data_IF_799513611812
#
_entry.id   IF_799513611812
#
_cell.length_a   1.000
_cell.length_b   1.000
_cell.length_c   1.000
_cell.angle_alpha   90.00
_cell.angle_beta   90.00
_cell.angle_gamma   90.00
#
_symmetry.space_group_name_H-M   'P 1'
#
loop_
_entity.id
_entity.type
_entity.pdbx_description
1 polymer ?
#
# COMPACT_ATOMS: atom_id res chain seq x y z
N UNK A 1 -13.02 3.40 6.50
CA UNK A 1 -13.45 3.42 4.94
C UNK A 1 -13.24 1.67 4.66
N UNK A 2 -12.19 0.84 4.68
CA UNK A 2 -12.62 -0.32 4.57
C UNK A 2 -13.31 -1.15 5.13
N UNK A 3 -13.85 -1.09 6.05
CA UNK A 3 -15.04 -1.46 6.82
C UNK A 3 -16.40 -1.29 5.70
N UNK A 4 -16.83 -0.10 5.53
CA UNK A 4 -17.74 0.43 4.88
C UNK A 4 -18.10 0.10 3.36
N UNK A 5 -16.73 -0.53 2.81
CA UNK A 5 -16.15 -0.84 1.38
C UNK A 5 -16.68 -2.17 1.11
N UNK A 6 -16.20 -2.90 2.18
CA UNK A 6 -16.63 -4.31 2.56
C UNK A 6 -18.26 -4.57 2.18
N UNK A 7 -18.66 -3.59 3.11
CA UNK A 7 -20.27 -4.21 3.61
C UNK A 7 -20.94 -3.60 1.98
N UNK A 8 -20.50 -2.57 1.44
CA UNK A 8 -21.05 -2.41 -0.11
C UNK A 8 -21.16 -3.53 -1.50
N UNK A 9 -19.66 -4.06 -1.37
CA UNK A 9 -19.08 -5.17 -2.04
C UNK A 9 -19.88 -6.46 -1.80
N UNK A 10 -20.45 -6.39 -0.66
CA UNK A 10 -20.99 -7.88 -0.09
C UNK A 10 -19.98 -8.66 0.36
N UNK A 11 -18.97 -7.93 1.18
CA UNK A 11 -18.17 -8.85 1.39
C UNK A 11 -17.54 -8.24 2.40
N UNK A 12 -17.71 -9.01 3.87
CA UNK A 12 -17.26 -8.02 4.69
C UNK A 12 -15.59 -8.19 4.81
N UNK A 13 -15.46 -6.92 5.60
CA UNK A 13 -13.85 -7.14 5.64
C UNK A 13 -13.54 -7.73 7.00
N UNK A 14 -12.44 -8.42 6.87
CA UNK A 14 -11.89 -9.54 7.75
C UNK A 14 -10.38 -8.48 8.61
N UNK A 15 -11.12 -8.19 9.90
CA UNK A 15 -10.24 -6.75 10.46
C UNK A 15 -9.60 -7.80 11.27
N UNK A 16 -8.29 -7.33 11.46
CA UNK A 16 -7.30 -7.86 12.61
C UNK A 16 -6.67 -6.64 12.95
N UNK A 17 -7.25 -6.24 14.29
CA UNK A 17 -6.91 -5.71 15.07
C UNK A 17 -5.65 -5.91 15.76
N UNK A 18 -4.33 -4.96 15.45
CA UNK A 18 -3.05 -5.59 16.31
C UNK A 18 -2.56 -4.82 17.41
N UNK A 19 -2.06 -5.69 18.16
CA UNK A 19 -1.86 -5.89 19.57
C UNK A 19 -0.49 -5.31 19.76
N UNK A 20 0.58 -4.49 20.72
CA UNK A 20 1.34 -4.17 21.08
C UNK A 20 2.26 -5.83 21.37
N UNK A 21 1.72 -6.76 21.73
CA UNK A 21 2.14 -7.74 21.67
C UNK A 21 2.84 -8.92 20.77
N UNK A 22 2.15 -7.95 19.58
CA UNK A 22 2.17 -8.92 18.45
C UNK A 22 4.08 -9.07 18.01
N UNK A 23 4.71 -9.84 17.88
CA UNK A 23 6.18 -10.09 18.28
C UNK A 23 6.83 -10.87 16.61
N UNK A 24 5.63 -12.01 16.35
CA UNK A 24 5.99 -12.76 14.67
C UNK A 24 5.04 -12.92 14.20
N UNK A 25 5.05 -13.81 13.42
CA UNK A 25 3.88 -13.98 11.81
C UNK A 25 2.56 -15.24 12.75
N UNK A 26 3.06 -15.63 13.78
CA UNK A 26 1.88 -16.23 14.41
C UNK A 26 0.81 -15.54 14.69
N UNK A 27 1.17 -14.49 15.12
CA UNK A 27 -0.08 -13.38 15.59
C UNK A 27 -0.82 -13.21 14.36
N UNK A 28 -0.76 -13.02 13.16
CA UNK A 28 -0.98 -12.72 12.28
C UNK A 28 -1.78 -14.23 11.29
N UNK A 29 -1.10 -15.30 11.41
CA UNK A 29 -1.19 -16.95 11.02
C UNK A 29 -2.07 -17.46 11.74
N UNK A 30 -1.56 -17.57 12.63
CA UNK A 30 -1.53 -18.83 13.78
C UNK A 30 -0.34 -19.55 13.84
N UNK A 31 -0.69 -20.96 14.58
CA UNK A 31 0.57 -21.90 14.32
C UNK A 31 -0.18 -23.42 14.62
N UNK A 32 0.66 -23.79 14.59
CA UNK A 32 0.34 -25.71 14.79
C UNK A 32 0.78 -25.99 16.45
N UNK A 33 0.05 -27.08 16.93
CA UNK A 33 -0.28 -27.15 18.02
C UNK A 33 0.75 -28.32 18.06
N UNK A 34 1.98 -28.45 18.02
CA UNK A 34 2.09 -30.22 17.86
C UNK A 34 1.80 -31.29 19.02
N UNK A 35 1.18 -30.55 20.28
CA UNK A 35 -0.01 -31.56 20.99
C UNK A 35 -1.16 -32.04 21.00
N UNK A 36 -1.75 -31.01 20.42
CA UNK A 36 -3.07 -31.38 19.69
C UNK A 36 -3.29 -31.70 18.66
N UNK A 37 -1.69 -31.74 18.15
CA UNK A 37 -2.08 -31.93 16.03
C UNK A 37 -3.36 -31.33 15.81
N UNK A 38 -3.50 -30.27 16.46
CA UNK A 38 -4.10 -28.99 15.66
C UNK A 38 -3.76 -27.86 14.96
N UNK A 39 -3.67 -26.73 13.87
CA UNK A 39 -3.63 -25.88 13.18
C UNK A 39 -4.26 -24.59 14.42
N UNK A 40 -3.75 -23.81 14.94
CA UNK A 40 -5.08 -22.75 15.46
C UNK A 40 -4.30 -21.46 14.81
N UNK A 41 -5.73 -21.67 13.71
CA UNK A 41 -5.36 -20.45 12.35
C UNK A 41 -6.49 -19.09 13.13
N UNK A 42 -5.88 -17.96 12.41
CA UNK A 42 -6.41 -16.93 12.78
C UNK A 42 -7.71 -16.42 11.57
N UNK A 43 -8.56 -15.44 12.16
CA UNK A 43 -9.77 -14.80 11.03
C UNK A 43 -8.74 -14.24 9.69
N UNK A 44 -7.66 -13.67 9.74
CA UNK A 44 -6.64 -13.55 8.80
C UNK A 44 -6.43 -14.70 7.59
N UNK A 45 -5.77 -15.64 8.37
CA UNK A 45 -5.77 -16.95 7.45
C UNK A 45 -7.07 -17.64 7.24
N UNK A 46 -8.38 -18.08 7.91
CA UNK A 46 -9.13 -18.12 7.62
C UNK A 46 -9.85 -17.27 6.27
N UNK A 47 -9.78 -16.07 6.14
CA UNK A 47 -10.19 -15.57 5.00
C UNK A 47 -9.16 -15.66 3.75
N UNK A 48 -8.05 -15.65 3.98
CA UNK A 48 -7.08 -16.11 2.51
C UNK A 48 -7.10 -17.43 2.39
N UNK A 49 -7.61 -18.31 3.05
CA UNK A 49 -7.70 -19.61 2.45
C UNK A 49 -9.38 -19.87 1.80
N UNK A 50 -10.48 -18.88 2.30
CA UNK A 50 -11.35 -19.54 2.21
C UNK A 50 -11.60 -18.00 0.58
N UNK A 51 -10.74 -17.17 0.63
CA UNK A 51 -10.77 -16.34 -0.83
C UNK A 51 -10.47 -16.94 -2.22
N UNK A 52 -10.00 -18.71 -1.83
CA UNK A 52 -9.51 -19.28 -3.14
C UNK A 52 -10.80 -19.93 -3.66
N UNK A 53 -12.10 -19.67 -2.61
CA UNK A 53 -12.96 -20.76 -3.47
C UNK A 53 -13.92 -19.67 -4.10
N UNK A 54 -13.88 -18.39 -4.20
CA UNK A 54 -14.08 -16.96 -4.94
C UNK A 54 -13.56 -16.46 -6.00
N UNK A 55 -13.88 -15.80 -6.85
CA UNK A 55 -12.91 -14.46 -7.42
C UNK A 55 -13.94 -13.19 -6.49
N UNK A 56 -14.37 -13.07 -5.40
CA UNK A 56 -14.85 -11.68 -4.84
C UNK A 56 -13.69 -10.24 -4.50
N UNK A 57 -13.79 -9.58 -4.63
CA UNK A 57 -12.57 -8.57 -4.10
C UNK A 57 -12.64 -8.61 -2.63
N UNK A 58 -11.54 -9.34 -1.48
CA UNK A 58 -11.63 -9.83 -0.26
C UNK A 58 -10.35 -8.21 0.56
N UNK A 59 -10.87 -8.07 1.47
CA UNK A 59 -9.89 -6.91 2.24
C UNK A 59 -9.78 -7.67 3.57
N UNK A 60 -8.35 -7.63 3.99
CA UNK A 60 -8.14 -7.33 5.66
C UNK A 60 -7.69 -6.18 5.86
N UNK A 61 -8.28 -5.83 7.03
CA UNK A 61 -7.78 -4.92 7.85
C UNK A 61 -6.69 -4.68 8.74
N UNK A 62 -5.66 -4.75 8.75
CA UNK A 62 -5.03 -4.36 10.19
C UNK A 62 -5.08 -3.18 10.90
N UNK A 63 -5.34 -3.22 11.77
CA UNK A 63 -5.83 -1.83 12.87
C UNK A 63 -5.14 -1.76 13.72
N UNK A 64 -4.22 -0.27 13.64
CA UNK A 64 -3.45 0.41 14.31
C UNK A 64 -1.99 -0.22 14.08
N UNK A 65 -2.00 -1.24 12.95
CA UNK A 65 -0.49 -2.06 12.25
C UNK A 65 0.70 -1.64 12.47
N UNK A 66 0.92 -0.10 13.05
CA UNK A 66 2.02 0.18 13.86
C UNK A 66 2.32 0.10 15.54
N UNK A 67 1.39 0.04 15.98
CA UNK A 67 0.94 -0.33 17.39
C UNK A 67 2.01 -1.46 18.06
N UNK A 68 2.49 -2.22 16.87
CA UNK A 68 3.37 -3.49 16.86
C UNK A 68 4.58 -3.09 15.39
N UNK A 69 5.57 -2.99 15.76
CA UNK A 69 6.67 -3.58 14.77
C UNK A 69 6.00 -4.40 13.22
N UNK A 70 5.74 -3.40 12.66
CA UNK A 70 4.93 -4.28 10.94
C UNK A 70 5.75 -5.57 10.77
N UNK A 71 7.15 -5.23 10.99
CA UNK A 71 8.29 -6.39 9.95
C UNK A 71 7.96 -7.87 10.99
N UNK A 72 7.54 -7.11 12.11
CA UNK A 72 8.01 -8.83 13.34
C UNK A 72 6.69 -9.64 12.94
N UNK A 73 5.08 -9.38 12.12
CA UNK A 73 4.67 -10.24 11.93
C UNK A 73 4.42 -9.85 10.74
N UNK A 74 4.43 -9.47 9.67
CA UNK A 74 4.12 -9.21 8.39
C UNK A 74 5.31 -8.92 7.26
N UNK A 75 6.37 -9.20 7.47
CA UNK A 75 7.65 -9.00 7.06
C UNK A 75 7.58 -10.57 5.78
N UNK A 76 7.12 -11.26 5.98
CA UNK A 76 6.97 -12.31 5.13
C UNK A 76 5.88 -12.16 4.29
N UNK A 77 5.17 -11.54 4.58
CA UNK A 77 4.15 -11.16 3.36
C UNK A 77 4.51 -9.55 2.65
N UNK A 78 5.12 -9.27 2.64
CA UNK A 78 6.21 -8.24 2.09
C UNK A 78 6.86 -8.64 0.84
N UNK A 79 7.40 -10.11 1.75
CA UNK A 79 8.74 -10.23 0.96
C UNK A 79 7.70 -11.72 -0.17
N UNK A 80 6.88 -12.25 0.45
CA UNK A 80 6.06 -12.88 -0.79
C UNK A 80 5.21 -12.09 -1.78
N UNK A 81 4.31 -10.88 -1.45
CA UNK A 81 3.56 -10.10 -2.57
C UNK A 81 4.85 -9.20 -3.34
N UNK A 82 5.83 -9.59 -3.49
CA UNK A 82 6.92 -9.07 -4.11
C UNK A 82 7.39 -9.60 -5.41
N UNK A 83 7.16 -11.04 -5.29
CA UNK A 83 7.42 -12.24 -6.18
C UNK A 83 6.51 -11.41 -7.63
N UNK A 84 7.07 -11.38 -8.83
CA UNK A 84 6.61 -11.04 -9.78
C UNK A 84 5.36 -12.10 -10.19
N UNK A 85 5.42 -13.76 -10.12
CA UNK A 85 4.41 -14.61 -9.87
C UNK A 85 3.73 -15.07 -9.21
N UNK A 86 2.57 -14.59 -9.32
CA UNK A 86 1.67 -15.20 -8.02
C UNK A 86 1.01 -16.57 -7.99
N UNK A 87 1.39 -17.12 -8.58
CA UNK A 87 1.28 -18.87 -8.47
C UNK A 87 2.53 -19.30 -7.80
N UNK A 88 3.77 -18.09 -7.22
CA UNK A 88 4.50 -18.38 -6.18
C UNK A 88 4.47 -17.69 -4.88
N UNK A 89 3.51 -17.03 -4.84
CA UNK A 89 2.81 -16.45 -3.61
C UNK A 89 2.23 -17.61 -2.34
N UNK A 90 2.89 -18.34 -2.39
CA UNK A 90 2.68 -19.45 -1.17
C UNK A 90 3.26 -19.02 0.33
N UNK A 91 2.58 -19.73 1.43
CA UNK A 91 2.85 -19.40 2.52
C UNK A 91 3.02 -20.50 3.25
N UNK A 92 4.29 -21.20 3.90
CA UNK A 92 4.38 -22.05 4.61
C UNK A 92 3.64 -22.52 5.93
N UNK A 93 2.98 -23.05 6.37
CA UNK A 93 2.15 -22.90 7.26
C UNK A 93 2.55 -24.49 8.35
N UNK A 94 2.49 -25.34 7.62
CA UNK A 94 3.47 -26.69 8.43
C UNK A 94 4.11 -27.48 7.41
N UNK A 95 4.96 -28.19 7.87
CA UNK A 95 6.35 -28.93 7.96
C UNK A 95 5.99 -30.25 7.60
N UNK A 96 4.83 -30.92 8.01
CA UNK A 96 3.99 -32.32 7.69
C UNK A 96 2.67 -32.30 6.89
N UNK A 97 2.79 -33.11 5.72
CA UNK A 97 0.89 -33.71 5.00
C UNK A 97 0.53 -34.08 5.96
N UNK A 98 -1.10 -34.20 5.94
CA UNK A 98 -1.19 -35.05 6.91
C UNK A 98 -2.90 -35.42 5.95
N UNK A 99 -3.10 -36.53 6.54
CA UNK A 99 -4.73 -36.52 5.35
C UNK A 99 -5.78 -35.89 5.58
N UNK A 100 -5.54 -35.54 7.16
CA UNK A 100 -6.97 -34.62 7.35
C UNK A 100 -6.99 -33.09 6.98
N UNK A 101 -5.50 -32.91 6.13
CA UNK A 101 -5.35 -31.07 5.82
C UNK A 101 -6.34 -30.83 5.35
N UNK A 102 -6.43 -29.41 5.22
CA UNK A 102 -7.45 -28.44 4.02
C UNK A 102 -7.14 -28.66 2.58
N UNK A 103 -8.55 -28.72 2.25
CA UNK A 103 -8.15 -29.29 0.47
C UNK A 103 -7.16 -28.61 -0.56
N UNK A 104 -7.13 -26.94 0.02
CA UNK A 104 -6.39 -25.84 -0.42
C UNK A 104 -4.67 -25.90 -0.26
N UNK A 105 -4.50 -26.20 0.95
CA UNK A 105 -3.12 -26.72 1.60
C UNK A 105 -2.28 -27.72 0.62
N UNK A 106 -1.72 -27.45 0.24
CA UNK A 106 -1.44 -28.09 -0.71
C UNK A 106 0.86 -28.54 -0.23
N UNK A 107 1.14 -29.31 0.26
CA UNK A 107 2.57 -29.94 1.00
C UNK A 107 2.77 -29.13 2.41
N UNK A 108 1.94 -28.63 3.03
CA UNK A 108 1.91 -28.09 4.06
C UNK A 108 1.99 -26.25 3.92
N UNK A 109 1.62 -26.01 2.45
CA UNK A 109 1.59 -24.34 1.94
C UNK A 109 0.31 -24.10 1.88
N UNK A 110 -0.22 -23.01 1.97
CA UNK A 110 -1.45 -22.21 1.14
C UNK A 110 -0.91 -20.93 0.29
N UNK A 111 -1.86 -21.04 -0.67
CA UNK A 111 -0.94 -20.10 -1.57
C UNK A 111 -2.21 -18.55 -1.09
N UNK A 112 -1.70 -17.65 -1.37
CA UNK A 112 -2.40 -16.10 -1.51
C UNK A 112 -2.59 -15.65 -2.77
N UNK A 113 -4.17 -15.80 -2.60
CA UNK A 113 -4.63 -15.40 -3.65
C UNK A 113 -4.90 -14.01 -4.38
N UNK A 114 -4.88 -13.55 -5.43
CA UNK A 114 -5.12 -12.22 -6.02
C UNK A 114 -5.51 -11.21 -5.73
N UNK A 115 -6.97 -12.32 -5.34
CA UNK A 115 -8.47 -11.42 -5.21
C UNK A 115 -8.49 -10.81 -3.44
N UNK A 116 -7.25 -11.16 -2.86
CA UNK A 116 -7.30 -10.28 -1.21
C UNK A 116 -6.05 -8.94 -1.04
N UNK A 117 -6.77 -8.04 -0.57
CA UNK A 117 -5.94 -6.76 -0.49
C UNK A 117 -6.19 -6.93 1.15
N UNK A 118 -4.50 -6.01 1.62
CA UNK A 118 -4.00 -5.69 2.54
C UNK A 118 -4.20 -4.55 3.18
N UNK A 119 -5.01 -3.51 3.82
CA UNK A 119 -5.24 -2.31 4.33
C UNK A 119 -4.70 -2.20 5.72
N UNK A 120 -3.80 -1.42 5.74
CA UNK A 120 -3.24 -1.06 7.46
C UNK A 120 -3.67 0.70 8.13
N UNK A 121 -4.53 0.66 8.72
CA UNK A 121 -4.52 1.76 9.91
C UNK A 121 -3.27 2.04 10.48
N UNK A 122 -2.73 3.25 10.09
CA UNK A 122 -1.80 3.95 11.02
C UNK A 122 -1.72 5.22 11.92
N UNK A 123 -1.34 5.21 12.92
CA UNK A 123 -1.22 6.66 13.81
C UNK A 123 0.05 7.51 13.53
N UNK A 124 -0.07 8.47 13.89
CA UNK A 124 1.41 9.42 13.78
C UNK A 124 1.53 9.74 15.12
N UNK A 125 1.38 9.00 16.59
CA UNK A 125 1.49 9.60 17.60
C UNK A 125 2.79 8.85 18.37
N UNK A 126 3.40 9.44 19.52
CA UNK A 126 4.14 8.96 20.27
C UNK A 126 4.18 7.76 20.86
N UNK A 127 3.02 7.41 20.73
CA UNK A 127 2.93 5.98 21.49
C UNK A 127 2.95 4.70 20.66
N UNK A 128 3.13 4.93 19.22
CA UNK A 128 3.48 3.91 18.30
C UNK A 128 4.11 3.78 17.69
N UNK A 129 4.90 2.58 16.76
CA UNK A 129 6.35 2.53 16.43
C UNK A 129 6.34 3.09 15.17
N UNK A 130 7.29 3.59 14.39
CA UNK A 130 7.78 4.25 13.29
C UNK A 130 7.30 3.31 12.30
N UNK A 131 6.68 3.33 11.18
CA UNK A 131 6.77 2.69 10.28
C UNK A 131 8.07 2.47 9.18
N UNK A 132 8.60 1.87 8.92
CA UNK A 132 9.92 1.56 8.11
C UNK A 132 9.69 2.06 6.35
N UNK A 133 10.97 3.05 5.73
CA UNK A 133 10.29 2.75 4.28
C UNK A 133 10.40 1.74 3.69
N UNK A 134 10.40 0.58 3.69
CA UNK A 134 10.52 -0.71 3.28
C UNK A 134 9.09 -1.34 3.43
N UNK A 135 7.97 -0.75 4.28
CA UNK A 135 6.90 -0.46 4.11
C UNK A 135 6.17 0.10 3.40
N UNK A 136 6.58 1.47 3.55
CA UNK A 136 5.92 2.29 2.74
C UNK A 136 6.47 2.16 1.05
N UNK A 137 7.60 1.52 0.93
CA UNK A 137 8.44 1.45 -0.61
C UNK A 137 7.28 0.17 -1.46
N UNK A 138 6.73 -0.58 -0.72
CA UNK A 138 5.79 -1.83 -0.84
C UNK A 138 4.05 -1.67 -0.91
N UNK A 139 3.41 -0.53 0.28
CA UNK A 139 2.18 -0.27 -0.04
C UNK A 139 1.82 0.71 -0.59
N UNK A 140 0.28 1.48 -0.72
CA UNK A 140 0.48 2.58 -0.89
C UNK A 140 -0.01 3.62 -0.11
N UNK A 141 0.26 4.93 0.42
CA UNK A 141 0.02 5.43 1.57
C UNK A 141 -1.61 6.36 0.83
N UNK A 142 -2.21 6.11 2.69
CA UNK A 142 -3.11 7.48 2.30
C UNK A 142 -3.14 8.19 3.25
N UNK A 143 -2.37 9.26 3.12
CA UNK A 143 -2.29 10.49 4.01
C UNK A 143 -3.93 10.95 4.61
N UNK A 144 -4.82 10.86 6.07
CA UNK A 144 -5.61 12.07 6.42
C UNK A 144 -5.34 13.32 6.96
N UNK A 145 -5.01 14.31 6.64
CA UNK A 145 -4.37 15.14 7.25
C UNK A 145 -5.65 16.11 7.47
N UNK A 146 -6.47 15.98 6.75
CA UNK A 146 -7.95 16.86 6.84
C UNK A 146 -9.24 16.08 7.47
N UNK A 147 -9.75 16.76 8.22
CA UNK A 147 -11.13 16.52 8.74
C UNK A 147 -12.06 16.27 7.73
N UNK A 148 -12.64 14.85 7.67
CA UNK A 148 -13.69 14.45 6.97
C UNK A 148 -15.05 15.72 7.20
N UNK A 149 -15.46 16.39 6.00
CA UNK A 149 -16.44 17.58 5.95
C UNK A 149 -17.81 15.97 5.66
N UNK A 150 -18.57 16.21 6.24
CA UNK A 150 -20.01 15.25 5.77
C UNK A 150 -20.73 16.06 4.76
N UNK A 151 -20.57 15.01 3.87
CA UNK A 151 -21.81 14.96 2.68
C UNK A 151 -23.02 14.78 2.64
N UNK A 152 -24.05 14.82 1.75
CA UNK A 152 -24.59 14.04 1.03
C UNK A 152 -24.38 13.59 -0.22
N UNK A 153 -24.45 11.66 -0.01
CA UNK A 153 -24.03 11.06 -1.44
C UNK A 153 -24.92 10.60 -1.98
N UNK A 154 -25.56 10.30 -3.15
CA UNK A 154 -26.80 9.47 -3.71
C UNK A 154 -26.71 7.91 -3.13
N UNK A 155 -28.51 7.53 -2.93
CA UNK A 155 -28.32 6.10 -2.41
C UNK A 155 -27.83 5.31 -3.30
N UNK A 156 -26.96 4.69 -3.27
CA UNK A 156 -25.89 3.46 -3.73
C UNK A 156 -26.48 2.04 -3.33
N UNK A 157 -27.36 0.91 -4.49
CA UNK A 157 -27.00 -0.64 -3.78
C UNK A 157 -25.72 -0.67 -3.97
N UNK A 158 -25.63 -2.34 -2.60
CA UNK A 158 -24.41 -2.56 -2.44
C UNK A 158 -24.13 -3.35 -3.41
N UNK A 159 -23.18 -4.07 -4.18
CA UNK A 159 -22.95 -4.64 -5.49
C UNK A 159 -21.77 -5.45 -4.53
N UNK A 160 -21.65 -6.50 -5.77
CA UNK A 160 -20.87 -7.37 -5.75
C UNK A 160 -19.31 -7.00 -7.29
N UNK A 161 -18.23 -7.25 -6.52
CA UNK A 161 -16.84 -6.92 -7.69
C UNK A 161 -16.26 -8.51 -7.29
N UNK A 162 -16.14 -9.22 -8.53
CA UNK A 162 -15.04 -9.79 -8.69
C UNK A 162 -13.85 -9.19 -9.42
N UNK A 163 -12.79 -10.02 -9.06
CA UNK A 163 -11.20 -9.55 -8.60
C UNK A 163 -11.14 -9.78 -10.69
N UNK A 164 -11.64 -10.69 -11.16
CA UNK A 164 -11.24 -10.53 -12.77
C UNK A 164 -11.96 -8.99 -13.73
N UNK A 165 -13.17 -8.99 -13.13
CA UNK A 165 -13.83 -7.62 -13.50
C UNK A 165 -12.83 -6.53 -13.14
N UNK A 166 -12.63 -6.39 -11.91
CA UNK A 166 -11.22 -5.30 -11.42
C UNK A 166 -10.61 -5.23 -11.80
N UNK A 167 -9.70 -6.26 -12.21
CA UNK A 167 -8.16 -6.09 -12.88
C UNK A 167 -8.47 -5.67 -14.56
N UNK A 168 -9.64 -6.20 -15.11
CA UNK A 168 -9.97 -5.88 -16.46
C UNK A 168 -10.21 -4.23 -16.76
N UNK A 169 -10.42 -3.78 -15.54
CA UNK A 169 -11.06 -2.03 -15.13
C UNK A 169 -9.53 -1.30 -14.94
N UNK A 170 -8.57 -2.09 -14.52
CA UNK A 170 -7.29 -1.81 -14.44
C UNK A 170 -6.40 -1.58 -15.73
N UNK A 171 -6.76 -3.04 -16.45
CA UNK A 171 -5.75 -2.98 -17.78
C UNK A 171 -6.24 -2.15 -18.24
N UNK A 172 -7.82 -1.98 -18.70
CA UNK A 172 -8.05 -0.85 -19.69
C UNK A 172 -7.99 0.40 -19.41
N UNK A 173 -7.97 0.69 -17.75
CA UNK A 173 -7.15 1.85 -17.59
C UNK A 173 -5.49 2.39 -18.20
N UNK A 174 -4.92 1.40 -17.97
CA UNK A 174 -3.41 1.34 -18.18
C UNK A 174 -3.02 1.50 -19.81
N UNK A 175 -4.04 1.02 -20.59
CA UNK A 175 -4.23 1.33 -22.09
C UNK A 175 -4.26 2.66 -22.49
N UNK A 176 -5.62 3.26 -21.81
CA UNK A 176 -6.17 4.39 -22.40
C UNK A 176 -5.66 5.47 -21.85
N UNK A 177 -5.15 5.67 -20.53
CA UNK A 177 -4.82 6.36 -19.87
C UNK A 177 -3.11 6.75 -19.19
N UNK A 178 -1.81 5.76 -20.25
CA UNK A 178 -0.87 5.57 -19.79
C UNK A 178 -0.31 7.05 -19.38
N UNK A 179 1.21 7.20 -18.75
CA UNK A 179 1.60 8.41 -18.16
C UNK A 179 1.92 8.80 -19.70
N UNK A 180 1.70 10.52 -19.55
CA UNK A 180 2.60 11.05 -20.82
C UNK A 180 3.44 10.91 -21.02
N UNK A 181 4.41 10.71 -22.36
CA UNK A 181 6.03 10.50 -22.36
C UNK A 181 6.73 12.10 -21.90
N UNK A 182 6.14 12.97 -21.77
CA UNK A 182 6.21 14.80 -21.65
C UNK A 182 6.47 14.43 -19.94
N UNK A 183 5.42 13.88 -19.27
CA UNK A 183 5.46 13.62 -18.09
C UNK A 183 6.60 12.84 -17.15
N UNK A 184 6.81 11.70 -17.97
CA UNK A 184 8.25 11.02 -17.54
C UNK A 184 9.37 11.34 -17.81
N UNK A 185 9.60 12.25 -18.98
CA UNK A 185 10.66 13.03 -19.02
C UNK A 185 10.85 14.18 -18.02
N UNK A 186 10.05 14.44 -17.43
CA UNK A 186 9.77 15.59 -16.19
C UNK A 186 10.48 14.81 -15.19
N UNK A 187 9.89 13.78 -15.15
CA UNK A 187 9.66 13.19 -13.67
C UNK A 187 11.50 12.70 -13.84
N UNK A 188 11.96 12.01 -14.59
CA UNK A 188 13.04 11.72 -14.68
C UNK A 188 14.53 13.13 -14.67
N UNK A 189 13.93 13.99 -15.17
CA UNK A 189 15.22 15.67 -14.98
C UNK A 189 14.72 15.49 -13.42
N UNK A 190 13.66 15.48 -12.99
CA UNK A 190 13.60 15.93 -11.21
C UNK A 190 14.54 14.70 -10.93
N UNK A 191 14.62 13.36 -10.78
CA UNK A 191 14.84 12.33 -10.50
C UNK A 191 16.65 12.66 -10.67
N UNK A 192 17.18 13.45 -11.65
CA UNK A 192 18.63 13.41 -11.77
C UNK A 192 18.95 14.84 -10.74
N UNK A 193 17.79 15.78 -10.80
CA UNK A 193 17.74 16.83 -10.10
C UNK A 193 18.26 15.96 -8.35
N UNK A 194 17.21 15.49 -7.99
CA UNK A 194 16.96 15.05 -6.67
C UNK A 194 17.98 14.20 -6.15
N UNK A 195 19.19 13.55 -7.01
CA UNK A 195 20.13 12.96 -7.14
C UNK A 195 21.41 13.31 -6.92
N UNK A 196 21.38 14.34 -7.69
CA UNK A 196 22.80 15.13 -7.35
C UNK A 196 22.65 16.24 -6.26
N UNK A 197 22.22 17.01 -6.07
CA UNK A 197 21.57 17.60 -4.80
C UNK A 197 21.14 17.23 -3.88
N UNK A 198 20.30 16.31 -2.86
CA UNK A 198 19.44 15.58 -2.14
C UNK A 198 20.33 13.92 -1.66
N UNK A 199 20.93 13.55 -2.70
CA UNK A 199 21.41 12.28 -2.60
C UNK A 199 20.57 11.31 -2.58
N UNK A 200 19.01 11.04 -3.31
CA UNK A 200 18.89 10.82 -2.83
C UNK A 200 17.80 9.96 -4.37
N UNK A 201 17.43 8.67 -4.85
CA UNK A 201 16.96 8.35 -6.22
C UNK A 201 16.05 7.88 -5.89
N UNK A 202 14.87 8.02 -6.74
CA UNK A 202 13.67 7.21 -7.58
C UNK A 202 13.40 5.52 -7.75
N UNK A 203 13.79 5.22 -6.89
CA UNK A 203 13.84 3.67 -6.99
C UNK A 203 12.56 3.27 -8.31
N UNK A 204 13.37 1.92 -9.19
CA UNK A 204 12.81 1.27 -10.51
C UNK A 204 11.09 0.75 -9.80
N UNK A 205 10.84 0.52 -8.86
CA UNK A 205 10.15 0.03 -8.29
C UNK A 205 8.81 1.54 -8.02
N UNK A 206 9.23 2.62 -7.53
CA UNK A 206 8.10 4.09 -7.90
C UNK A 206 7.52 4.05 -9.18
N UNK A 207 8.95 4.48 -10.21
CA UNK A 207 8.48 4.37 -11.38
C UNK A 207 7.39 3.68 -11.91
N UNK A 208 7.55 2.03 -11.88
CA UNK A 208 6.58 0.93 -12.03
C UNK A 208 5.00 1.68 -11.43
N UNK A 209 5.21 1.54 -9.94
CA UNK A 209 3.98 2.01 -9.32
C UNK A 209 3.20 3.11 -9.69
N UNK A 210 3.75 4.06 -10.24
CA UNK A 210 2.89 5.49 -10.95
C UNK A 210 2.38 4.87 -12.15
N UNK A 211 3.25 4.29 -12.61
CA UNK A 211 3.08 3.71 -14.27
C UNK A 211 1.46 3.17 -13.81
N UNK A 212 0.81 2.29 -12.79
CA UNK A 212 0.15 1.67 -12.84
C UNK A 212 -1.00 2.52 -11.82
N UNK A 213 -0.63 3.34 -10.98
CA UNK A 213 -1.26 4.32 -9.95
C UNK A 213 -2.54 5.44 -11.31
N UNK A 214 -1.42 6.35 -11.93
CA UNK A 214 -1.58 7.46 -12.62
C UNK A 214 -2.91 6.88 -13.70
N UNK A 215 -2.94 6.18 -14.13
CA UNK A 215 -3.77 5.80 -15.58
C UNK A 215 -5.14 5.21 -14.79
N UNK A 216 -4.91 4.41 -13.01
CA UNK A 216 -6.35 4.41 -12.47
C UNK A 216 -7.05 5.68 -11.89
N UNK A 217 -5.96 6.43 -11.64
CA UNK A 217 -6.33 8.02 -10.91
C UNK A 217 -7.06 8.61 -11.94
N UNK A 218 -6.72 9.04 -13.53
CA UNK A 218 -7.39 9.64 -14.23
C UNK A 218 -8.44 8.48 -14.93
N UNK A 219 -8.41 7.40 -14.61
CA UNK A 219 -9.69 6.76 -15.16
C UNK A 219 -10.84 6.78 -14.39
N UNK A 220 -10.48 7.27 -12.33
CA UNK A 220 -11.64 7.65 -11.88
C UNK A 220 -12.16 9.15 -11.91
N UNK A 221 -11.45 9.70 -12.91
CA UNK A 221 -11.78 11.21 -13.14
C UNK A 221 -10.60 12.36 -12.59
N UNK A 222 -9.28 12.17 -12.22
CA UNK A 222 -8.55 12.69 -11.89
C UNK A 222 -7.62 13.04 -12.77
N UNK A 223 -6.42 14.37 -12.77
CA UNK A 223 -5.78 14.70 -13.47
C UNK A 223 -4.46 13.85 -13.44
N UNK A 224 -3.45 14.06 -14.76
CA UNK A 224 -2.29 12.87 -15.08
C UNK A 224 -1.27 13.83 -13.84
N UNK A 225 -1.46 15.05 -13.49
CA UNK A 225 -0.24 16.08 -12.72
C UNK A 225 -0.52 15.55 -11.91
N UNK A 226 -1.95 15.59 -10.87
CA UNK A 226 -2.20 15.48 -9.72
C UNK A 226 -2.27 13.91 -8.97
N UNK A 227 -2.68 12.72 -10.31
CA UNK A 227 -1.91 11.57 -9.70
C UNK A 227 -0.30 11.11 -9.57
N UNK A 228 0.79 12.06 -10.38
CA UNK A 228 1.82 12.37 -10.62
C UNK A 228 2.24 13.01 -9.26
N UNK A 229 1.62 13.73 -8.62
CA UNK A 229 2.02 14.95 -7.43
C UNK A 229 2.03 13.76 -6.15
N UNK A 230 0.64 12.96 -6.07
CA UNK A 230 0.42 12.29 -5.01
C UNK A 230 1.62 11.34 -4.71
N UNK A 231 2.50 10.52 -5.81
CA UNK A 231 3.00 9.31 -5.92
C UNK A 231 3.95 9.84 -5.27
N UNK A 232 5.04 11.63 -5.81
CA UNK A 232 5.90 12.17 -5.19
C UNK A 232 5.90 12.82 -4.19
N UNK A 233 4.83 13.01 -3.52
CA UNK A 233 4.73 13.44 -2.23
C UNK A 233 4.87 12.24 -1.06
N UNK A 234 3.87 11.02 -1.26
CA UNK A 234 3.78 10.43 -0.35
C UNK A 234 5.14 9.02 -0.76
N UNK A 235 5.32 9.22 -2.11
CA UNK A 235 6.24 7.55 -1.56
C UNK A 235 7.94 8.12 -2.13
N UNK A 236 8.40 9.61 -2.42
CA UNK A 236 10.12 9.86 -2.81
C UNK A 236 9.97 11.15 -1.76
N UNK A 237 9.28 11.67 -1.53
CA UNK A 237 9.27 12.85 -0.74
C UNK A 237 9.65 12.85 0.69
N UNK A 238 8.84 11.56 1.13
CA UNK A 238 8.79 11.33 2.56
C UNK A 238 10.31 10.93 3.09
N UNK A 239 10.92 10.14 2.23
CA UNK A 239 12.34 9.79 2.41
C UNK A 239 13.57 10.85 3.13
N UNK A 240 12.61 12.23 2.60
CA UNK A 240 13.66 13.33 2.93
C UNK A 240 13.49 14.02 4.90
N UNK A 241 12.47 12.99 5.37
CA UNK A 241 12.35 13.16 6.90
C UNK A 241 13.58 12.44 7.22
N UNK A 242 14.13 11.20 7.10
CA UNK A 242 14.74 10.50 7.09
C UNK A 242 16.87 11.89 7.17
N UNK A 243 16.68 12.68 6.56
CA UNK A 243 17.56 12.98 6.29
C UNK A 243 17.77 14.19 7.35
N UNK A 244 19.07 14.89 7.25
CA UNK A 244 19.33 16.15 8.00
C UNK A 244 18.65 17.31 7.67
N UNK A 245 17.28 17.71 7.93
CA UNK A 245 16.79 18.58 7.46
C UNK A 245 17.13 19.92 7.82
N UNK A 246 18.07 20.30 8.94
CA UNK A 246 18.44 21.31 9.29
C UNK A 246 19.26 22.23 8.06
N UNK A 247 20.19 20.70 7.77
CA UNK A 247 21.32 21.11 6.49
C UNK A 247 20.49 21.20 5.09
N UNK A 248 19.46 20.98 4.76
CA UNK A 248 18.68 20.92 3.34
C UNK A 248 17.27 22.01 2.94
N UNK A 249 17.57 22.77 4.42
CA UNK A 249 16.44 23.54 3.98
C UNK A 249 16.70 24.82 2.74
N UNK A 250 17.56 25.00 2.43
CA UNK A 250 17.86 25.73 1.28
C UNK A 250 17.57 24.99 -0.16
N UNK A 251 18.42 23.43 -0.09
CA UNK A 251 17.84 22.51 -1.26
C UNK A 251 16.67 22.43 -1.57
N UNK A 252 15.46 22.26 -0.27
CA UNK A 252 14.24 21.98 -0.09
C UNK A 252 13.29 22.80 -0.73
N UNK A 253 13.66 24.49 -0.70
CA UNK A 253 13.14 25.70 -1.05
C UNK A 253 13.55 25.74 -2.81
N UNK A 254 15.01 25.56 -2.55
CA UNK A 254 15.67 24.93 -4.68
C UNK A 254 14.41 24.02 -5.39
N UNK A 255 14.09 22.90 -4.54
CA UNK A 255 13.35 21.65 -5.32
C UNK A 255 11.88 22.22 -5.71
N UNK A 256 11.09 23.47 -4.81
CA UNK A 256 10.22 23.99 -4.73
C UNK A 256 10.06 24.56 -5.82
N UNK A 257 11.10 25.87 -5.98
CA UNK A 257 11.39 27.11 -7.08
C UNK A 257 11.64 25.67 -8.48
N UNK A 258 12.32 24.78 -8.54
CA UNK A 258 12.63 23.52 -10.08
C UNK A 258 11.31 22.81 -10.15
N UNK A 259 10.48 22.30 -9.02
CA UNK A 259 9.34 21.77 -9.58
C UNK A 259 8.54 22.57 -10.05
N UNK A 260 8.05 24.55 -9.75
CA UNK A 260 7.28 24.91 -10.77
C UNK A 260 7.73 25.17 -11.72
N UNK A 261 8.93 25.44 -11.81
CA UNK A 261 9.40 25.79 -13.06
C UNK A 261 9.12 24.57 -14.31
N UNK A 262 9.42 22.99 -13.72
CA UNK A 262 9.58 22.10 -14.54
C UNK A 262 8.14 21.09 -15.42
N UNK A 263 7.15 21.50 -14.08
CA UNK A 263 5.75 21.04 -13.98
C UNK A 263 4.41 21.98 -14.59
N UNK A 264 5.12 23.61 -13.95
CA UNK A 264 4.13 24.81 -14.07
C UNK A 264 3.55 25.26 -12.70
N UNK A 265 3.30 26.66 -12.72
CA UNK A 265 3.06 27.59 -11.77
C UNK A 265 1.67 26.63 -11.23
N UNK A 266 1.40 26.71 -9.74
CA UNK A 266 0.21 26.43 -9.25
C UNK A 266 -0.26 25.05 -9.17
N UNK A 267 0.95 24.25 -9.79
CA UNK A 267 0.81 22.61 -10.08
C UNK A 267 1.41 22.09 -8.69
N UNK A 268 1.42 20.81 -8.94
CA UNK A 268 2.28 19.49 -7.38
C UNK A 268 1.82 19.83 -6.44
N UNK A 269 0.87 20.54 -5.71
CA UNK A 269 0.26 21.30 -4.46
C UNK A 269 0.89 20.56 -3.21
N UNK A 270 0.26 19.02 -3.73
CA UNK A 270 0.52 18.02 -2.71
C UNK A 270 2.06 17.68 -2.34
N UNK A 271 2.79 17.89 -3.33
CA UNK A 271 4.54 17.75 -3.01
C UNK A 271 4.95 18.91 -2.15
N UNK A 272 4.58 20.37 -2.76
CA UNK A 272 5.06 21.44 -2.53
C UNK A 272 4.65 21.74 -1.25
N UNK A 273 3.36 21.47 -0.73
CA UNK A 273 2.58 21.71 0.67
C UNK A 273 3.31 20.84 1.74
N UNK A 274 3.96 19.29 1.61
CA UNK A 274 4.67 18.34 2.32
C UNK A 274 6.40 18.72 1.84
N UNK A 275 6.71 19.22 1.22
CA UNK A 275 8.23 20.10 1.42
C UNK A 275 7.81 21.30 1.85
N UNK A 276 7.24 22.68 1.79
CA UNK A 276 7.16 23.58 2.96
C UNK A 276 6.95 22.94 4.23
N UNK A 277 6.23 21.68 4.63
CA UNK A 277 6.02 21.26 5.67
C UNK A 277 7.39 20.76 6.69
N UNK A 278 8.28 20.45 5.12
CA UNK A 278 8.97 19.38 5.81
C UNK A 278 10.24 21.02 6.49
N UNK A 279 10.29 22.04 5.79
CA UNK A 279 10.95 23.29 5.83
C UNK A 279 10.26 23.97 7.28
N UNK A 280 9.25 23.80 7.70
CA UNK A 280 8.99 24.22 8.73
C UNK A 280 9.27 23.22 10.12
N UNK A 281 9.71 22.17 10.37
CA UNK A 281 9.67 21.42 11.54
C UNK A 281 10.86 21.35 12.00
N UNK A 282 11.96 22.28 11.14
CA UNK A 282 13.22 22.32 11.50
C UNK A 282 13.92 23.91 11.14
#
# INVERSE_FOLDING_TARGET
>A
MPYSFGKFLQKDTTIASVQPSWRDRTELFGYFNEFTKNFNETEVLKRIYSSEYNDDVNFILLDEMNIARVEYYFAEMLSILEMPDPAEWELDLVPNVWSTDPVRLDKGKLRIPQNIWYIGTANNDDSTFTISDKVYDRAQPINLDAKGVAFEAPDTPPMNLSFEHLDTLFKEAFQMYPVSQDSLKKIQQLDLWVIEKLRVAFGNRILKQMNLFVPVYVACGGEELDGIDYVLATKIFRKFESLNLAMLRDELKELCTYMQKLFGRNTMKESIAYLERLQKLY
#
